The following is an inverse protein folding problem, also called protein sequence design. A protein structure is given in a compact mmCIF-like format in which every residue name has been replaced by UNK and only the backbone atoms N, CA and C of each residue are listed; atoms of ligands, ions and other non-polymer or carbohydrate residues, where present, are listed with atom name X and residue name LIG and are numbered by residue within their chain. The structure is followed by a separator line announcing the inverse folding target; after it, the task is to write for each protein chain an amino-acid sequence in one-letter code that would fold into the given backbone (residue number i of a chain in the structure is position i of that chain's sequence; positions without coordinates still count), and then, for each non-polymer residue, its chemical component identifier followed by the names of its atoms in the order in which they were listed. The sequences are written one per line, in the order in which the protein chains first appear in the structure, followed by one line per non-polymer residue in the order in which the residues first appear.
data_IF_166057020714
#
_entry.id   IF_166057020714
#
_cell.length_a   1.000
_cell.length_b   1.000
_cell.length_c   1.000
_cell.angle_alpha   90.00
_cell.angle_beta   90.00
_cell.angle_gamma   90.00
#
_symmetry.space_group_name_H-M   'P 1'
#
loop_
_entity.id
_entity.type
_entity.pdbx_description
1 polymer ?
#
# COMPACT_ATOMS: atom_id res chain seq x y z
N UNK A 1 5.47 5.90 0.19
CA UNK A 1 5.67 7.62 -0.29
C UNK A 1 6.02 7.63 -1.25
N UNK A 2 6.70 7.10 -2.52
CA UNK A 2 7.03 7.72 -3.82
C UNK A 2 5.84 8.47 -4.64
N UNK A 3 4.61 7.57 -4.57
CA UNK A 3 3.85 8.01 -5.39
C UNK A 3 3.43 9.95 -4.54
N UNK A 4 3.62 9.50 -3.39
CA UNK A 4 3.21 11.02 -2.76
C UNK A 4 4.14 12.40 -3.27
N UNK A 5 5.21 12.30 -2.72
CA UNK A 5 6.51 12.26 -3.41
C UNK A 5 6.07 13.39 -4.99
N UNK A 6 6.03 12.14 -5.69
CA UNK A 6 6.16 12.77 -7.13
C UNK A 6 4.56 13.36 -7.51
N UNK A 7 3.77 13.52 -6.90
CA UNK A 7 2.62 14.20 -7.60
C UNK A 7 2.81 15.84 -6.50
N UNK A 8 3.07 15.49 -4.46
CA UNK A 8 3.32 16.84 -4.51
C UNK A 8 4.46 17.92 -4.98
N UNK A 9 5.78 16.95 -5.50
CA UNK A 9 7.06 18.08 -5.79
C UNK A 9 7.44 17.70 -7.05
N UNK A 10 6.51 17.22 -8.32
CA UNK A 10 6.95 16.93 -9.62
C UNK A 10 8.25 16.00 -9.70
N UNK A 11 8.69 15.43 -8.85
CA UNK A 11 10.19 15.00 -8.64
C UNK A 11 10.09 13.77 -8.03
N UNK A 12 10.66 12.47 -8.40
CA UNK A 12 10.95 11.32 -7.74
C UNK A 12 12.08 10.78 -6.69
N UNK A 13 12.27 10.27 -6.10
CA UNK A 13 13.79 10.10 -5.55
C UNK A 13 13.97 9.32 -6.08
N UNK A 14 15.49 9.25 -5.89
CA UNK A 14 16.35 7.97 -6.35
C UNK A 14 16.51 6.87 -6.02
N UNK A 15 16.03 6.26 -4.29
CA UNK A 15 15.11 5.18 -3.52
C UNK A 15 14.11 4.99 -4.26
N UNK A 16 12.88 5.15 -4.75
CA UNK A 16 11.82 5.01 -5.44
C UNK A 16 11.91 4.21 -6.68
N UNK A 17 12.77 3.46 -7.35
CA UNK A 17 12.62 2.43 -8.76
C UNK A 17 12.87 1.21 -7.37
N UNK A 18 11.99 0.30 -7.28
CA UNK A 18 12.05 -0.80 -6.45
C UNK A 18 12.72 -2.07 -7.20
N UNK A 19 13.75 -1.55 -8.15
CA UNK A 19 14.02 -2.52 -8.92
C UNK A 19 16.09 -2.23 -8.51
N UNK A 20 15.96 -1.64 -7.98
CA UNK A 20 17.19 -1.00 -7.58
C UNK A 20 17.21 -1.25 -5.65
N UNK A 21 17.54 -2.40 -5.28
CA UNK A 21 17.59 -2.61 -4.06
C UNK A 21 18.81 -1.74 -3.39
N UNK A 22 19.69 -1.10 -3.99
CA UNK A 22 20.60 -0.29 -3.08
C UNK A 22 20.05 1.05 -3.11
N UNK A 23 19.62 1.50 -3.92
CA UNK A 23 19.03 2.68 -3.55
C UNK A 23 17.48 2.92 -2.78
N UNK A 24 17.29 1.54 -2.84
CA UNK A 24 15.99 1.09 -1.52
C UNK A 24 16.40 1.64 -0.38
N UNK A 25 17.41 0.82 -0.25
CA UNK A 25 17.79 0.47 1.40
C UNK A 25 18.78 2.95 1.92
N UNK A 26 18.63 3.49 1.04
CA UNK A 26 18.59 4.24 1.71
C UNK A 26 17.73 5.34 1.69
N UNK A 27 16.62 4.69 2.36
CA UNK A 27 15.16 5.15 2.14
C UNK A 27 15.38 5.38 4.04
N UNK A 28 15.66 6.33 4.41
CA UNK A 28 15.44 7.34 5.85
C UNK A 28 13.92 6.84 6.38
N UNK A 29 13.10 5.82 6.77
CA UNK A 29 12.19 4.79 7.56
C UNK A 29 12.41 5.29 8.67
N UNK A 30 11.88 5.86 9.77
CA UNK A 30 11.63 5.33 11.10
C UNK A 30 10.67 4.62 11.02
N UNK A 31 10.96 3.76 12.02
CA UNK A 31 9.73 2.68 12.34
C UNK A 31 10.03 2.83 14.17
N UNK A 32 8.81 3.49 14.64
CA UNK A 32 8.42 3.67 15.54
C UNK A 32 7.62 2.45 16.46
N UNK A 33 8.17 1.84 17.80
CA UNK A 33 6.93 0.75 18.32
C UNK A 33 6.52 2.00 19.48
N UNK A 34 5.09 1.89 18.85
CA UNK A 34 4.00 2.58 20.32
C UNK A 34 3.83 1.73 21.40
N UNK A 35 4.57 0.56 21.94
CA UNK A 35 4.69 -0.23 23.19
C UNK A 35 3.47 -1.21 23.43
N UNK A 36 2.85 -1.05 22.62
CA UNK A 36 1.08 -1.96 22.69
C UNK A 36 1.80 -3.51 22.23
N UNK A 37 2.07 -4.50 23.29
CA UNK A 37 1.95 -5.65 22.46
C UNK A 37 0.48 -5.83 21.76
N UNK A 38 0.24 -6.55 21.27
CA UNK A 38 -0.85 -6.97 20.34
C UNK A 38 -1.24 -8.55 19.99
N UNK A 39 -1.65 -9.04 21.22
CA UNK A 39 -2.28 -10.33 21.09
C UNK A 39 -2.96 -10.90 20.48
N UNK A 40 -4.44 -9.88 19.73
CA UNK A 40 -5.64 -9.82 18.87
C UNK A 40 -5.12 -10.25 17.83
N UNK A 41 -4.97 -11.13 17.52
CA UNK A 41 -5.15 -11.39 15.91
C UNK A 41 -6.44 -11.67 15.36
N UNK A 42 -6.12 -11.45 13.90
CA UNK A 42 -7.69 -11.60 13.26
C UNK A 42 -8.26 -12.56 13.50
N UNK A 43 -7.39 -13.85 13.43
CA UNK A 43 -7.89 -15.19 13.82
C UNK A 43 -7.92 -15.22 15.19
N UNK A 44 -7.68 -14.70 16.54
CA UNK A 44 -8.10 -14.88 17.95
C UNK A 44 -9.43 -14.17 18.00
N UNK A 45 -10.37 -13.26 16.74
CA UNK A 45 -11.51 -12.85 17.25
C UNK A 45 -12.50 -13.57 16.89
N UNK A 46 -13.93 -13.08 17.85
CA UNK A 46 -14.76 -14.05 17.76
C UNK A 46 -15.42 -13.84 16.28
N UNK A 47 -16.08 -14.88 16.13
CA UNK A 47 -16.51 -14.99 14.54
C UNK A 47 -17.96 -13.74 14.45
N UNK A 48 -18.36 -13.63 15.46
CA UNK A 48 -20.03 -13.14 15.58
C UNK A 48 -18.77 -11.58 15.85
N UNK A 49 -17.89 -11.19 16.20
CA UNK A 49 -16.95 -9.70 16.11
C UNK A 49 -16.52 -9.45 14.61
N UNK A 50 -16.02 -10.20 14.02
CA UNK A 50 -15.63 -10.38 12.58
C UNK A 50 -16.71 -10.40 11.94
N UNK A 51 -17.68 -10.54 11.74
CA UNK A 51 -18.87 -10.50 11.02
C UNK A 51 -19.78 -8.90 11.35
N UNK A 52 -19.25 -8.48 12.15
CA UNK A 52 -19.80 -6.92 12.74
C UNK A 52 -19.36 -5.98 12.18
N UNK A 53 -17.54 -6.45 11.97
CA UNK A 53 -16.83 -5.58 10.85
C UNK A 53 -17.17 -5.42 9.82
N UNK A 54 -17.28 -6.60 8.97
CA UNK A 54 -17.64 -6.77 7.48
C UNK A 54 -19.03 -5.84 7.62
N UNK A 55 -19.92 -6.50 8.09
CA UNK A 55 -21.38 -5.77 8.38
C UNK A 55 -20.85 -3.93 8.14
N UNK A 56 -20.46 -3.29 9.50
CA UNK A 56 -19.72 -2.00 8.87
C UNK A 56 -19.29 -1.50 8.22
N UNK A 57 -18.16 -2.17 7.61
CA UNK A 57 -17.04 -1.85 6.70
C UNK A 57 -17.68 -1.96 5.17
N UNK A 58 -18.88 -2.30 5.04
CA UNK A 58 -18.99 -2.96 3.96
C UNK A 58 -18.63 -1.88 3.04
N UNK A 59 -19.29 -0.44 3.19
CA UNK A 59 -19.06 0.62 2.42
C UNK A 59 -17.51 1.05 1.83
N UNK A 60 -16.92 0.53 3.05
CA UNK A 60 -15.31 1.11 3.14
C UNK A 60 -14.72 0.02 2.38
N UNK A 61 -15.29 -1.11 2.09
CA UNK A 61 -14.71 -2.06 1.08
C UNK A 61 -14.55 -1.64 -0.06
N UNK A 62 -15.96 -1.05 -0.78
CA UNK A 62 -15.99 -0.35 -1.95
C UNK A 62 -15.08 0.47 -2.12
N UNK A 63 -15.30 1.64 -1.59
CA UNK A 63 -14.14 2.85 -1.23
C UNK A 63 -12.86 2.57 -1.08
N UNK A 64 -12.36 1.21 -0.50
CA UNK A 64 -10.64 0.81 -0.99
C UNK A 64 -10.73 0.34 -2.47
N UNK A 65 -11.35 -0.63 -2.77
CA UNK A 65 -11.93 -1.04 -4.05
C UNK A 65 -11.30 -0.06 -5.19
N UNK A 66 -12.59 0.76 -5.13
CA UNK A 66 -11.46 1.49 -6.08
C UNK A 66 -10.84 2.73 -5.80
N UNK A 67 -10.55 2.75 -4.19
CA UNK A 67 -9.12 3.77 -4.06
C UNK A 67 -8.13 3.26 -4.50
N UNK A 68 -7.63 1.74 -4.76
CA UNK A 68 -6.88 0.58 -5.07
C UNK A 68 -6.53 0.83 -6.59
N UNK A 69 -7.51 0.60 -7.00
CA UNK A 69 -7.56 0.73 -9.32
C UNK A 69 -6.88 2.38 -9.30
N UNK A 70 -7.28 4.30 -8.55
CA UNK A 70 -6.89 4.76 -9.03
C UNK A 70 -5.51 4.28 -8.87
N UNK A 71 -4.86 3.89 -7.53
CA UNK A 71 -3.41 4.27 -6.67
C UNK A 71 -2.89 3.42 -7.71
N UNK A 72 -3.12 2.64 -8.42
CA UNK A 72 -1.98 1.57 -9.71
C UNK A 72 -2.11 2.51 -10.57
N UNK A 73 -3.41 3.45 -11.03
CA UNK A 73 -3.35 4.03 -12.14
C UNK A 73 -2.07 4.86 -11.95
N UNK A 74 -2.25 5.96 -10.68
CA UNK A 74 -1.51 6.47 -10.46
C UNK A 74 -0.15 6.47 -10.45
N UNK A 75 0.23 5.41 -9.96
CA UNK A 75 1.59 4.53 -10.28
C UNK A 75 1.95 4.54 -11.15
N UNK A 76 1.12 3.80 -12.26
CA UNK A 76 1.58 3.49 -13.65
C UNK A 76 1.75 4.69 -14.66
N UNK A 77 1.08 6.00 -14.19
CA UNK A 77 1.15 7.21 -14.97
C UNK A 77 2.80 7.72 -14.45
N UNK A 78 3.10 7.71 -13.04
CA UNK A 78 4.24 7.90 -12.58
C UNK A 78 5.25 7.14 -13.02
N UNK A 79 5.41 6.65 -12.98
CA UNK A 79 6.27 5.17 -13.58
C UNK A 79 6.47 5.32 -15.00
N UNK A 80 5.68 5.43 -15.87
CA UNK A 80 5.87 6.56 -17.20
C UNK A 80 6.31 7.74 -17.48
N UNK A 81 5.78 8.61 -16.73
CA UNK A 81 6.72 9.86 -16.61
C UNK A 81 7.97 9.80 -16.14
N UNK A 82 8.51 8.93 -14.98
CA UNK A 82 9.86 9.42 -14.75
C UNK A 82 10.85 7.87 -15.41
N UNK A 83 10.06 6.65 -16.06
CA UNK A 83 10.73 5.77 -16.42
C UNK A 83 11.33 5.02 -15.72
N UNK A 84 11.00 4.96 -14.56
CA UNK A 84 11.35 3.92 -13.17
C UNK A 84 10.17 2.76 -12.84
N UNK A 85 10.17 2.06 -12.55
CA UNK A 85 9.49 0.89 -11.66
C UNK A 85 9.19 1.09 -10.02
N UNK A 86 8.24 2.27 -9.87
CA UNK A 86 7.95 2.15 -8.50
C UNK A 86 6.80 1.25 -7.93
N UNK A 87 6.03 0.31 -8.44
CA UNK A 87 5.56 -0.48 -7.59
C UNK A 87 6.03 -1.83 -8.18
N UNK A 88 6.82 -2.82 -7.76
CA UNK A 88 7.12 -4.27 -8.01
C UNK A 88 6.09 -5.03 -8.22
N UNK A 89 6.03 -5.75 -8.77
CA UNK A 89 4.84 -6.85 -9.68
C UNK A 89 4.52 -7.88 -8.68
N UNK A 90 5.45 -8.04 -7.45
CA UNK A 90 4.60 -9.16 -6.96
C UNK A 90 3.70 -8.39 -5.96
N UNK A 91 3.93 -7.08 -5.16
CA UNK A 91 3.15 -5.93 -4.65
C UNK A 91 2.20 -5.60 -5.08
N UNK A 92 1.89 -5.60 -6.90
CA UNK A 92 0.66 -5.18 -7.55
C UNK A 92 0.10 -6.66 -7.26
N UNK A 93 0.77 -7.74 -7.51
CA UNK A 93 -0.56 -8.80 -7.63
C UNK A 93 -1.04 -9.12 -6.12
N UNK A 94 -0.22 -9.02 -4.73
CA UNK A 94 -0.52 -9.28 -3.77
C UNK A 94 -1.70 -8.19 -3.23
N UNK A 95 -2.15 -6.81 -4.08
CA UNK A 95 -2.72 -6.09 -4.00
C UNK A 95 -4.00 -6.42 -4.90
N UNK A 96 -3.92 -6.73 -6.05
CA UNK A 96 -4.65 -6.65 -6.64
C UNK A 96 -5.55 -8.34 -5.94
N UNK A 97 -5.01 -9.45 -5.27
CA UNK A 97 -5.53 -10.09 -4.83
C UNK A 97 -6.60 -10.13 -3.24
N UNK A 98 -5.96 -8.71 -3.24
CA UNK A 98 -6.78 -8.71 -0.97
C UNK A 98 -7.74 -7.70 -2.02
N UNK A 99 -8.15 -7.20 -3.29
CA UNK A 99 -9.54 -6.50 -3.94
C UNK A 99 -10.30 -7.66 -4.07
N UNK A 100 -10.40 -8.61 -4.30
CA UNK A 100 -11.12 -10.40 -4.91
C UNK A 100 -11.38 -10.46 -4.02
N UNK A 101 -11.02 -10.07 -2.74
CA UNK A 101 -11.94 -10.91 -1.26
C UNK A 101 -13.35 -9.84 -0.46
#
# INVERSE_FOLDING_TARGET
MCLFSAKLTGSLPSHCDCTDLEAWSEFDGTEEDHGVSYNDTVEAQPPGVLKMVDYLTQADRQLYNASVERFIEDIKDVEGTFGVKVLCSEQEASLRQKMAV
#
